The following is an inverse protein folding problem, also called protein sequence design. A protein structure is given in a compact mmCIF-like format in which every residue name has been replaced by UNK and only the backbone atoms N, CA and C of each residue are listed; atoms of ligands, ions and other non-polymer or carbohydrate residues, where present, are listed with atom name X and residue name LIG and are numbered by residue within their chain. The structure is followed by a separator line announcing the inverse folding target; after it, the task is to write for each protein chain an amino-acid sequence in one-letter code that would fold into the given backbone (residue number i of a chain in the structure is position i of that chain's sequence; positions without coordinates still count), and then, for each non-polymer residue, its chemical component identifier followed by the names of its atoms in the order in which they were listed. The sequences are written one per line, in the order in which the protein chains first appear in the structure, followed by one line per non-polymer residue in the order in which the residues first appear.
data_IF_249942333627
#
_entry.id   IF_249942333627
#
_cell.length_a   1.000
_cell.length_b   1.000
_cell.length_c   1.000
_cell.angle_alpha   90.00
_cell.angle_beta   90.00
_cell.angle_gamma   90.00
#
_symmetry.space_group_name_H-M   'P 1'
#
loop_
_entity.id
_entity.type
_entity.pdbx_description
1 polymer ?
#
# COMPACT_ATOMS: atom_id res chain seq x y z
N UNK A 1 -38.68 35.62 19.45
CA UNK A 1 -38.67 35.08 18.36
C UNK A 1 -39.41 33.75 17.22
N UNK A 2 -39.56 34.11 16.48
CA UNK A 2 -40.67 33.02 15.77
C UNK A 2 -39.87 31.77 15.35
N UNK A 3 -40.45 30.25 15.57
CA UNK A 3 -39.77 29.83 15.56
C UNK A 3 -39.70 28.80 13.42
N UNK A 4 -40.11 30.03 13.22
CA UNK A 4 -40.20 29.80 11.67
C UNK A 4 -38.77 30.85 11.06
N UNK A 5 -38.79 31.75 11.43
CA UNK A 5 -37.68 33.07 11.18
C UNK A 5 -36.42 32.45 11.67
N UNK A 6 -35.89 31.84 12.44
CA UNK A 6 -34.98 31.25 12.78
C UNK A 6 -34.48 29.93 12.48
N UNK A 7 -35.21 28.85 11.64
CA UNK A 7 -35.10 28.25 11.17
C UNK A 7 -33.93 28.21 10.18
N UNK A 8 -35.03 29.60 9.03
CA UNK A 8 -34.41 30.09 8.08
C UNK A 8 -32.89 30.86 8.26
N UNK A 9 -32.84 31.55 9.08
CA UNK A 9 -31.76 32.08 9.85
C UNK A 9 -30.34 31.01 9.90
N UNK A 10 -30.62 29.95 10.55
CA UNK A 10 -29.79 28.64 10.80
C UNK A 10 -29.44 28.45 9.06
N UNK A 11 -30.26 27.63 8.52
CA UNK A 11 -29.99 27.51 7.18
C UNK A 11 -29.21 28.57 6.32
N UNK A 12 -29.46 29.36 6.25
CA UNK A 12 -28.94 30.11 5.25
C UNK A 12 -27.05 30.64 6.20
N UNK A 13 -27.18 30.46 6.87
CA UNK A 13 -25.67 30.07 8.23
C UNK A 13 -24.91 28.75 7.77
N UNK A 14 -25.62 28.16 6.91
CA UNK A 14 -24.90 26.83 7.19
C UNK A 14 -25.20 25.45 7.47
N UNK A 15 -26.26 25.50 8.28
CA UNK A 15 -26.75 24.55 9.13
C UNK A 15 -27.57 23.64 8.25
N UNK A 16 -27.33 22.21 8.46
CA UNK A 16 -28.13 21.03 7.99
C UNK A 16 -29.42 20.79 8.65
N UNK A 17 -30.23 20.62 7.72
CA UNK A 17 -31.94 20.07 8.34
C UNK A 17 -31.85 19.18 9.98
N UNK A 18 -31.08 18.66 9.84
CA UNK A 18 -31.08 17.58 10.93
C UNK A 18 -30.44 18.17 12.55
N UNK A 19 -29.34 19.54 12.16
CA UNK A 19 -28.70 19.93 13.20
C UNK A 19 -30.27 21.17 13.84
N UNK A 20 -30.85 22.15 12.24
CA UNK A 20 -32.08 23.16 12.81
C UNK A 20 -32.80 22.07 14.21
N UNK A 21 -33.34 20.80 12.94
CA UNK A 21 -34.19 19.95 13.86
C UNK A 21 -34.20 19.85 15.49
N UNK A 22 -32.80 19.55 15.99
CA UNK A 22 -32.30 19.59 16.73
C UNK A 22 -32.22 20.72 17.55
N UNK A 23 -31.90 21.65 17.10
CA UNK A 23 -31.84 22.75 17.91
C UNK A 23 -33.48 22.98 18.38
N UNK A 24 -34.49 23.25 17.45
CA UNK A 24 -35.36 23.78 17.48
C UNK A 24 -36.06 22.70 18.24
N UNK A 25 -36.02 21.77 18.28
CA UNK A 25 -36.56 20.53 19.71
C UNK A 25 -37.84 20.60 18.44
N UNK A 26 -37.70 20.45 16.72
CA UNK A 26 -38.67 19.65 16.13
C UNK A 26 -38.49 18.81 14.86
N UNK A 27 -39.15 18.12 14.52
CA UNK A 27 -38.77 17.22 13.21
C UNK A 27 -38.73 17.48 12.21
N UNK A 28 -37.45 16.65 11.67
CA UNK A 28 -36.49 17.06 10.64
C UNK A 28 -37.73 17.65 9.19
N UNK A 29 -38.86 16.45 8.53
CA UNK A 29 -39.95 17.41 8.28
C UNK A 29 -40.31 18.71 8.39
N UNK A 30 -40.84 19.14 9.50
CA UNK A 30 -41.30 20.14 9.93
C UNK A 30 -40.63 21.17 9.59
N UNK A 31 -39.01 21.06 10.11
CA UNK A 31 -38.09 21.81 9.53
C UNK A 31 -38.13 22.65 8.19
N UNK A 32 -38.59 21.48 6.89
CA UNK A 32 -38.30 21.31 5.99
C UNK A 32 -39.53 22.09 5.16
N UNK A 33 -40.66 22.22 5.58
CA UNK A 33 -42.22 22.55 5.85
C UNK A 33 -41.95 23.93 6.08
N UNK A 34 -41.50 24.37 7.13
CA UNK A 34 -41.23 25.79 7.46
C UNK A 34 -40.65 26.37 6.59
N UNK A 35 -39.55 25.93 6.36
CA UNK A 35 -38.55 26.59 4.99
C UNK A 35 -38.87 26.75 3.72
N UNK A 36 -39.84 25.71 3.04
CA UNK A 36 -40.41 25.95 2.19
C UNK A 36 -41.11 27.21 1.79
N UNK A 37 -41.71 27.59 2.77
CA UNK A 37 -42.86 28.79 2.71
C UNK A 37 -41.89 30.41 2.18
N UNK A 38 -40.61 29.95 2.70
CA UNK A 38 -39.75 31.31 2.47
C UNK A 38 -39.12 30.88 0.61
N UNK A 39 -39.06 32.07 -0.12
CA UNK A 39 -38.73 31.86 -1.19
C UNK A 39 -37.16 31.86 -1.08
N UNK A 40 -36.17 32.60 -0.07
CA UNK A 40 -34.87 32.43 0.27
C UNK A 40 -34.25 31.41 0.19
N UNK A 41 -34.85 29.98 1.35
CA UNK A 41 -34.81 28.94 1.15
C UNK A 41 -34.15 28.10 -0.36
N UNK A 42 -35.38 28.51 -1.36
CA UNK A 42 -35.39 27.66 -2.42
C UNK A 42 -33.76 28.49 -3.11
N UNK A 43 -33.51 29.41 -3.35
CA UNK A 43 -32.55 30.07 -3.57
C UNK A 43 -30.97 29.41 -3.29
N UNK A 44 -30.64 29.83 -2.03
CA UNK A 44 -29.50 29.13 -0.94
C UNK A 44 -29.58 27.37 -1.00
N UNK A 45 -30.85 26.51 -1.76
CA UNK A 45 -30.56 25.42 -1.77
C UNK A 45 -30.37 25.12 -3.14
N UNK A 46 -30.49 26.07 -4.33
CA UNK A 46 -30.12 25.75 -5.63
C UNK A 46 -28.62 26.62 -5.54
N UNK A 47 -27.96 27.28 -5.10
CA UNK A 47 -26.72 27.69 -4.44
C UNK A 47 -26.01 26.82 -4.23
N UNK A 48 -26.28 26.18 -3.07
CA UNK A 48 -25.91 25.21 -2.35
C UNK A 48 -25.99 23.92 -3.20
N UNK A 49 -26.81 23.37 -4.31
CA UNK A 49 -26.44 22.32 -4.96
C UNK A 49 -25.65 22.88 -6.30
N UNK A 50 -25.69 23.53 -7.01
CA UNK A 50 -24.36 24.37 -8.10
C UNK A 50 -22.93 24.24 -6.84
N UNK A 51 -22.60 24.38 -5.93
CA UNK A 51 -21.54 25.13 -5.12
C UNK A 51 -21.15 22.85 -5.20
N UNK A 52 -21.86 22.15 -4.40
CA UNK A 52 -21.95 21.13 -4.52
C UNK A 52 -21.58 20.37 -5.82
N UNK A 53 -21.84 20.56 -7.04
CA UNK A 53 -21.52 19.76 -8.26
C UNK A 53 -20.40 20.33 -8.49
N UNK A 54 -20.14 21.77 -8.41
CA UNK A 54 -18.20 21.88 -8.55
C UNK A 54 -17.33 21.35 -7.49
N UNK A 55 -17.79 21.23 -6.65
CA UNK A 55 -16.81 20.45 -5.48
C UNK A 55 -16.58 19.02 -5.91
N UNK A 56 -17.66 18.22 -6.40
CA UNK A 56 -17.90 17.04 -6.77
C UNK A 56 -17.23 16.78 -7.87
N UNK A 57 -17.04 17.87 -8.47
CA UNK A 57 -15.94 17.89 -10.22
C UNK A 57 -14.68 17.98 -10.06
N UNK A 58 -14.75 19.17 -8.89
CA UNK A 58 -13.11 19.19 -8.59
C UNK A 58 -12.65 17.76 -7.64
N UNK A 59 -12.81 17.16 -6.91
CA UNK A 59 -12.49 16.11 -6.33
C UNK A 59 -12.70 14.78 -6.81
N UNK A 60 -13.63 14.90 -8.18
CA UNK A 60 -13.63 13.68 -9.42
C UNK A 60 -12.19 13.51 -10.33
N UNK A 61 -11.57 15.02 -10.50
CA UNK A 61 -10.82 15.27 -11.38
C UNK A 61 -9.08 14.86 -10.87
N UNK A 62 -9.01 15.40 -9.11
CA UNK A 62 -7.84 15.01 -8.32
C UNK A 62 -7.80 13.84 -8.23
N UNK A 63 -9.09 13.25 -7.70
CA UNK A 63 -8.49 11.27 -7.84
C UNK A 63 -8.37 11.04 -8.83
N UNK A 64 -8.59 11.63 -9.96
CA UNK A 64 -8.46 10.71 -11.51
C UNK A 64 -7.02 10.66 -11.68
N UNK A 65 -6.64 12.15 -11.44
CA UNK A 65 -5.60 12.63 -11.40
C UNK A 65 -3.89 11.60 -10.44
N UNK A 66 -4.63 11.59 -9.22
CA UNK A 66 -3.84 10.86 -8.14
C UNK A 66 -3.37 9.41 -8.78
N UNK A 67 -4.59 8.89 -9.34
CA UNK A 67 -4.72 7.69 -9.40
C UNK A 67 -3.89 7.22 -10.84
N UNK A 68 -3.74 8.16 -11.75
CA UNK A 68 -2.62 8.03 -12.80
C UNK A 68 -1.24 8.21 -12.67
N UNK A 69 -0.88 9.11 -11.68
CA UNK A 69 0.00 9.42 -10.92
C UNK A 69 0.75 8.13 -10.31
N UNK A 70 -0.01 7.38 -9.69
CA UNK A 70 0.10 5.90 -9.10
C UNK A 70 -0.01 5.40 -10.07
N UNK A 71 -0.18 5.34 -10.86
CA UNK A 71 -0.17 3.61 -11.84
C UNK A 71 1.17 4.17 -12.57
N UNK A 72 1.65 4.99 -12.95
CA UNK A 72 3.06 5.68 -13.55
C UNK A 72 4.21 5.33 -12.46
N UNK A 73 4.06 5.51 -11.15
CA UNK A 73 5.20 5.06 -10.03
C UNK A 73 4.80 3.85 -10.09
N UNK A 74 3.72 2.82 -10.36
CA UNK A 74 4.11 1.41 -10.16
C UNK A 74 4.83 0.78 -11.26
N UNK A 75 4.21 1.65 -12.19
CA UNK A 75 5.03 0.48 -13.65
C UNK A 75 6.45 1.16 -14.11
N UNK A 76 6.76 2.34 -13.12
CA UNK A 76 8.36 2.80 -13.56
C UNK A 76 9.05 1.57 -12.51
N UNK A 77 8.18 1.15 -11.33
CA UNK A 77 9.32 0.18 -10.39
C UNK A 77 9.10 -0.94 -11.09
N UNK A 78 7.93 -1.55 -11.81
CA UNK A 78 7.69 -2.62 -12.21
C UNK A 78 8.71 -2.62 -13.45
N UNK A 79 8.98 -1.70 -14.13
CA UNK A 79 10.00 -1.88 -15.51
C UNK A 79 11.46 -1.78 -14.68
N UNK A 80 11.98 -1.16 -13.66
CA UNK A 80 12.80 -1.29 -12.77
C UNK A 80 13.30 -2.35 -11.91
N UNK A 81 12.42 -3.49 -11.56
CA UNK A 81 12.33 -4.69 -11.26
C UNK A 81 12.47 -5.67 -12.14
N UNK A 82 12.01 -5.50 -13.44
CA UNK A 82 12.03 -6.54 -14.41
C UNK A 82 13.80 -6.11 -15.23
N UNK A 83 14.10 -4.79 -15.41
CA UNK A 83 15.30 -4.52 -15.90
C UNK A 83 16.53 -5.41 -14.82
N UNK A 84 16.05 -5.30 -13.48
CA UNK A 84 17.04 -5.93 -12.47
C UNK A 84 17.12 -7.58 -12.57
N UNK A 85 15.60 -8.01 -12.44
CA UNK A 85 15.59 -9.29 -12.88
C UNK A 85 16.45 -9.76 -14.27
N UNK A 86 15.88 -9.22 -15.28
CA UNK A 86 16.85 -9.81 -16.15
C UNK A 86 18.76 -9.20 -15.87
N UNK A 87 18.86 -8.32 -15.38
CA UNK A 87 20.13 -8.24 -15.52
C UNK A 87 21.08 -9.15 -14.56
N UNK A 88 20.13 -10.31 -13.46
CA UNK A 88 20.30 -11.12 -12.64
C UNK A 88 20.60 -12.32 -12.99
N UNK A 89 19.05 -12.76 -14.05
CA UNK A 89 18.89 -14.02 -14.82
C UNK A 89 19.88 -14.09 -16.21
N UNK A 90 20.20 -12.54 -16.96
CA UNK A 90 21.33 -12.54 -18.33
C UNK A 90 22.49 -13.51 -17.82
N UNK A 91 22.86 -13.27 -16.45
CA UNK A 91 24.53 -13.73 -16.43
C UNK A 91 24.57 -15.42 -17.08
N UNK A 92 25.39 -15.14 -17.91
CA UNK A 92 26.01 -16.72 -18.27
C UNK A 92 27.62 -16.65 -17.07
N UNK A 93 26.72 -17.54 -15.78
CA UNK A 93 28.08 -18.02 -15.53
C UNK A 93 27.66 -19.02 -14.44
N UNK A 94 28.72 -20.01 -14.33
CA UNK A 94 28.32 -21.42 -13.38
C UNK A 94 27.97 -20.99 -12.30
N UNK A 95 27.16 -21.65 -11.72
CA UNK A 95 27.43 -21.78 -10.14
C UNK A 95 28.22 -22.14 -9.60
N UNK A 96 28.55 -21.90 -7.82
CA UNK A 96 29.79 -22.00 -7.78
C UNK A 96 29.29 -22.86 -6.79
N UNK A 97 30.09 -24.23 -6.35
CA UNK A 97 29.77 -25.23 -5.45
C UNK A 97 29.29 -23.59 -4.09
N UNK A 98 30.02 -22.92 -3.55
CA UNK A 98 29.71 -22.68 -2.35
C UNK A 98 28.16 -21.65 -2.20
N UNK A 99 28.03 -21.36 -3.68
CA UNK A 99 26.52 -20.78 -3.64
C UNK A 99 25.30 -21.91 -3.43
N UNK A 100 26.00 -22.73 -3.97
CA UNK A 100 24.75 -24.25 -3.79
C UNK A 100 24.91 -24.44 -2.51
N UNK A 101 25.53 -24.87 -1.49
CA UNK A 101 25.70 -24.82 -0.59
C UNK A 101 24.63 -23.94 0.57
N UNK A 102 25.22 -22.43 0.41
CA UNK A 102 24.64 -21.61 0.99
C UNK A 102 22.84 -21.55 0.49
N UNK A 103 22.20 -21.79 -0.43
CA UNK A 103 20.87 -22.39 -0.73
C UNK A 103 20.69 -23.59 0.08
N UNK A 104 21.44 -24.87 0.15
CA UNK A 104 21.04 -25.88 0.69
C UNK A 104 21.94 -25.79 2.25
N UNK A 105 21.70 -24.82 3.05
CA UNK A 105 22.46 -24.90 4.59
C UNK A 105 21.95 -25.77 5.29
N UNK A 106 20.72 -25.86 5.67
CA UNK A 106 20.11 -26.43 6.35
C UNK A 106 20.61 -28.18 6.18
N UNK A 107 21.07 -28.48 5.27
CA UNK A 107 20.98 -30.09 4.92
C UNK A 107 23.34 -29.86 5.18
N UNK A 108 23.46 -29.18 5.59
CA UNK A 108 25.16 -29.47 5.91
C UNK A 108 25.00 -29.16 7.29
N UNK A 109 26.04 -29.64 8.15
CA UNK A 109 26.47 -29.91 9.74
C UNK A 109 27.52 -29.25 9.75
N UNK A 110 28.69 -28.07 10.65
CA UNK A 110 29.40 -28.23 10.81
C UNK A 110 30.71 -29.32 11.78
N UNK A 111 31.03 -29.40 11.06
CA UNK A 111 32.47 -30.25 11.82
C UNK A 111 33.32 -29.66 12.71
N UNK A 112 33.29 -29.09 13.84
CA UNK A 112 34.40 -28.12 14.41
C UNK A 112 35.96 -28.83 14.47
N UNK A 113 36.25 -30.03 14.27
CA UNK A 113 36.99 -31.26 14.55
C UNK A 113 38.05 -31.00 13.15
N UNK A 114 36.93 -30.59 11.84
CA UNK A 114 37.95 -30.51 10.24
C UNK A 114 37.37 -29.36 10.24
N UNK A 115 37.47 -28.44 11.04
CA UNK A 115 36.72 -26.72 10.67
C UNK A 115 36.18 -26.36 8.74
N UNK A 116 34.66 -27.30 9.30
CA UNK A 116 34.52 -27.69 7.71
C UNK A 116 32.72 -28.00 7.99
N UNK A 117 31.79 -27.42 6.23
CA UNK A 117 30.29 -28.08 6.65
C UNK A 117 30.60 -29.54 5.78
N UNK A 118 29.69 -30.81 6.09
CA UNK A 118 29.86 -31.75 5.73
C UNK A 118 27.78 -32.11 5.60
N UNK A 119 27.56 -32.60 4.58
CA UNK A 119 26.30 -32.75 4.19
C UNK A 119 25.61 -33.44 5.58
N UNK A 120 24.58 -33.74 5.65
CA UNK A 120 23.88 -34.36 6.33
C UNK A 120 23.19 -35.38 5.68
N UNK A 121 23.66 -37.01 6.04
CA UNK A 121 22.92 -37.74 5.19
C UNK A 121 21.82 -38.38 5.97
N UNK A 122 21.71 -37.89 7.16
CA UNK A 122 20.07 -37.59 7.55
C UNK A 122 18.94 -37.18 6.70
N UNK A 123 19.47 -36.01 6.06
CA UNK A 123 18.58 -35.45 5.57
C UNK A 123 17.93 -35.91 4.12
N UNK A 124 18.87 -37.19 3.73
CA UNK A 124 18.60 -37.61 2.59
C UNK A 124 19.39 -38.08 1.92
N UNK A 125 19.05 -38.54 0.03
CA UNK A 125 20.53 -38.78 -0.72
C UNK A 125 21.31 -37.74 -1.04
N UNK A 126 22.56 -37.40 -0.87
CA UNK A 126 22.88 -36.07 -1.69
C UNK A 126 22.81 -35.57 -2.83
N UNK A 127 22.17 -35.23 -3.54
CA UNK A 127 22.53 -34.89 -4.90
C UNK A 127 23.76 -34.71 -5.80
N UNK A 128 23.84 -35.70 -6.60
CA UNK A 128 25.54 -35.44 -7.21
C UNK A 128 26.05 -34.36 -7.70
N UNK A 129 25.14 -33.29 -7.96
CA UNK A 129 25.80 -32.33 -8.13
C UNK A 129 26.45 -31.09 -6.60
N UNK A 130 25.63 -31.68 -5.62
CA UNK A 130 26.28 -30.86 -4.01
C UNK A 130 27.17 -31.68 -3.77
N UNK A 131 27.94 -30.65 -3.27
CA UNK A 131 29.32 -31.15 -2.99
C UNK A 131 29.29 -31.77 -1.43
N UNK A 132 30.05 -33.25 -1.35
CA UNK A 132 30.26 -33.85 -0.17
C UNK A 132 30.68 -32.95 1.36
N UNK A 133 31.63 -31.98 1.21
CA UNK A 133 31.75 -30.89 2.08
C UNK A 133 33.02 -30.00 1.52
N UNK A 134 32.30 -28.71 2.58
CA UNK A 134 32.94 -27.60 2.22
C UNK A 134 34.26 -26.77 3.28
N UNK A 135 35.51 -25.88 3.00
CA UNK A 135 35.57 -25.52 4.23
C UNK A 135 34.94 -23.99 4.36
N UNK A 136 34.84 -23.96 6.02
CA UNK A 136 34.72 -22.67 5.77
C UNK A 136 35.09 -21.53 5.76
N UNK A 137 36.30 -21.64 5.79
CA UNK A 137 37.42 -20.65 5.89
C UNK A 137 38.34 -20.57 5.11
N UNK A 138 38.32 -20.95 3.40
CA UNK A 138 38.29 -20.68 2.46
C UNK A 138 39.33 -19.92 1.93
N UNK A 139 39.40 -18.55 2.30
CA UNK A 139 40.19 -18.04 2.09
C UNK A 139 41.61 -17.46 2.97
N UNK A 140 41.59 -17.67 4.40
CA UNK A 140 42.16 -17.72 5.38
C UNK A 140 43.01 -18.89 5.04
N UNK A 141 42.49 -20.18 4.81
CA UNK A 141 42.68 -21.78 4.47
C UNK A 141 43.87 -21.69 3.34
N UNK A 142 43.79 -20.89 2.59
CA UNK A 142 44.45 -20.96 1.23
C UNK A 142 46.11 -20.46 1.47
N UNK A 143 46.47 -19.76 2.50
CA UNK A 143 47.78 -19.11 2.67
C UNK A 143 48.45 -20.15 3.76
N UNK A 144 48.16 -21.32 4.13
CA UNK A 144 48.57 -22.10 5.20
C UNK A 144 48.71 -23.73 4.17
N UNK A 145 48.34 -23.56 2.99
CA UNK A 145 48.47 -24.78 1.78
C UNK A 145 49.77 -24.49 1.66
N UNK A 146 51.20 -25.13 1.65
CA UNK A 146 52.28 -25.11 1.01
C UNK A 146 51.90 -26.67 0.24
#
# INVERSE_FOLDING_TARGET
MDKKTKALELYLEGFKLVEIAQQLGISQPAVTKILRQFPEYHQEKERRKKENEKRAKEWRNEYKKQKREQYEEEYELLQKDHREAVQSLSRKGRLSNDVLIKLCILHYDYSKEKERLVFNESAGKRPADLPKSTYVHKNVLKQFRV
#
